data_IF_377698930589
#
_entry.id   IF_377698930589
#
_cell.length_a   1.000
_cell.length_b   1.000
_cell.length_c   1.000
_cell.angle_alpha   90.00
_cell.angle_beta   90.00
_cell.angle_gamma   90.00
#
_symmetry.space_group_name_H-M   'P 1'
#
loop_
_entity.id
_entity.type
_entity.pdbx_description
1 polymer ?
#
# COMPACT_ATOMS: atom_id res chain seq x y z
N UNK A 1 10.38 6.48 6.67
CA UNK A 1 9.41 5.74 5.47
C UNK A 1 9.29 4.56 5.34
N UNK A 2 10.01 4.02 5.41
CA UNK A 2 9.37 2.78 5.25
C UNK A 2 8.24 2.12 6.39
N UNK A 3 8.43 2.32 7.41
CA UNK A 3 7.54 2.11 8.86
C UNK A 3 6.12 3.01 8.05
N UNK A 4 6.06 4.35 8.15
CA UNK A 4 5.11 5.08 7.69
C UNK A 4 4.56 4.82 6.60
N UNK A 5 5.06 4.08 5.69
CA UNK A 5 4.40 3.45 4.58
C UNK A 5 3.58 2.41 4.69
N UNK A 6 4.16 1.57 5.52
CA UNK A 6 3.22 0.63 6.16
C UNK A 6 1.86 0.59 7.01
N UNK A 7 1.99 1.63 7.40
CA UNK A 7 0.93 2.33 8.83
C UNK A 7 0.21 3.03 7.67
N UNK A 8 0.30 4.08 6.76
CA UNK A 8 -0.63 4.53 6.18
C UNK A 8 -1.33 3.53 5.47
N UNK A 9 -0.41 2.99 4.58
CA UNK A 9 -1.92 1.56 3.83
C UNK A 9 -2.58 0.83 4.97
N UNK A 10 -1.99 0.61 6.12
CA UNK A 10 -2.76 -0.29 6.62
C UNK A 10 -4.32 0.50 7.34
N UNK A 11 -4.08 1.68 8.04
CA UNK A 11 -4.91 2.42 8.08
C UNK A 11 -6.19 2.69 6.76
N UNK A 12 -5.62 2.75 5.74
CA UNK A 12 -6.46 3.00 4.35
C UNK A 12 -6.91 2.03 3.87
N UNK A 13 -6.51 0.58 4.00
CA UNK A 13 -7.32 -0.71 4.16
C UNK A 13 -8.32 -1.04 4.80
N UNK A 14 -7.56 -0.50 6.27
CA UNK A 14 -8.76 -0.60 7.45
C UNK A 14 -10.13 0.07 7.31
N UNK A 15 -10.10 1.48 6.84
CA UNK A 15 -10.76 2.32 6.44
C UNK A 15 -11.78 1.99 5.69
N UNK A 16 -11.05 1.69 4.31
CA UNK A 16 -11.88 0.99 3.39
C UNK A 16 -13.20 -0.38 3.55
N UNK A 17 -12.17 -1.29 4.36
CA UNK A 17 -12.75 -2.72 4.96
C UNK A 17 -13.76 -2.95 5.58
N UNK A 18 -13.83 -1.43 6.27
CA UNK A 18 -14.44 -1.66 8.08
C UNK A 18 -14.00 -2.55 8.94
N UNK A 19 -12.33 -3.11 8.66
CA UNK A 19 -11.66 -3.61 9.91
C UNK A 19 -10.83 -3.55 10.14
N UNK A 20 -9.49 -3.89 11.56
CA UNK A 20 -8.47 -3.44 11.80
C UNK A 20 -7.32 -4.40 10.55
N UNK A 21 -6.74 -3.76 10.26
CA UNK A 21 -5.54 -4.21 9.50
C UNK A 21 -4.42 -3.98 10.10
N UNK A 22 -3.43 -4.65 10.83
CA UNK A 22 -2.67 -4.52 11.36
C UNK A 22 -0.99 -4.40 10.30
N UNK A 23 -0.16 -3.30 10.97
CA UNK A 23 0.58 -3.03 10.30
C UNK A 23 1.71 -4.19 10.02
N UNK A 24 1.61 -4.97 11.02
CA UNK A 24 2.67 -6.18 10.69
C UNK A 24 2.30 -6.92 9.41
N UNK A 25 0.91 -7.12 9.04
CA UNK A 25 0.14 -7.97 7.54
C UNK A 25 0.44 -7.11 6.48
N UNK A 26 1.49 -5.63 6.73
CA UNK A 26 1.73 -5.04 5.68
C UNK A 26 3.16 -5.49 5.06
N UNK A 27 3.43 -4.98 3.93
CA UNK A 27 4.98 -5.54 3.31
C UNK A 27 4.93 -4.80 2.51
N UNK A 28 6.39 -3.98 2.14
CA UNK A 28 6.72 -3.33 1.19
C UNK A 28 7.49 -3.99 -0.47
N UNK A 29 6.65 -3.83 -1.27
CA UNK A 29 6.51 -4.46 -2.35
C UNK A 29 8.22 -3.56 -3.16
N UNK A 30 8.02 -2.42 -2.76
CA UNK A 30 8.99 -1.02 -3.67
C UNK A 30 9.23 -0.30 -3.45
N UNK A 31 10.25 0.24 -2.94
CA UNK A 31 10.70 1.69 -2.39
C UNK A 31 11.39 2.32 -3.57
N UNK A 32 11.30 3.94 -3.51
CA UNK A 32 11.93 4.95 -3.59
C UNK A 32 12.23 6.08 -3.26
N UNK A 33 13.08 7.12 -2.83
CA UNK A 33 13.73 7.93 -2.58
C UNK A 33 14.35 8.84 -3.12
N UNK A 34 14.02 10.10 -3.47
CA UNK A 34 14.50 11.16 -3.98
C UNK A 34 14.86 12.45 -3.14
N UNK A 35 15.61 12.77 -2.49
CA UNK A 35 15.84 14.24 -1.69
C UNK A 35 14.30 14.22 -0.99
N UNK A 36 13.72 14.96 -0.51
CA UNK A 36 12.67 15.38 0.42
C UNK A 36 11.34 13.85 -0.04
N UNK A 37 11.20 13.79 -1.29
CA UNK A 37 10.15 13.02 -1.83
C UNK A 37 10.35 11.46 -1.65
N UNK A 38 9.03 10.55 -1.07
CA UNK A 38 9.19 9.42 -1.36
C UNK A 38 8.34 8.54 -1.81
N UNK A 39 8.16 7.30 -2.46
CA UNK A 39 6.69 6.71 -3.00
C UNK A 39 7.04 5.20 -2.78
N UNK A 40 6.13 4.24 -1.83
CA UNK A 40 6.33 2.98 -1.54
C UNK A 40 5.18 1.96 -1.88
N UNK A 41 5.20 1.15 -2.65
CA UNK A 41 4.06 0.16 -2.75
C UNK A 41 4.22 -0.71 -1.92
N UNK A 42 2.99 -1.19 -1.41
CA UNK A 42 2.96 -1.88 0.08
C UNK A 42 1.83 -2.95 -0.08
N UNK A 43 1.68 -4.00 0.34
CA UNK A 43 0.91 -4.93 0.30
C UNK A 43 0.57 -5.61 1.34
N UNK A 44 -0.54 -6.93 1.37
CA UNK A 44 -0.64 -7.33 2.85
C UNK A 44 -1.27 -8.40 2.55
N UNK A 45 -1.44 -9.41 3.03
CA UNK A 45 -1.79 -10.85 2.83
C UNK A 45 -3.21 -10.97 3.93
N UNK A 46 -3.63 -10.12 4.22
CA UNK A 46 -4.68 -9.72 5.18
C UNK A 46 -6.10 -9.64 4.41
N UNK A 47 -5.98 -9.10 2.96
CA UNK A 47 -6.88 -9.23 2.23
C UNK A 47 -6.86 -9.58 1.15
N UNK A 48 -7.99 -10.77 1.13
CA UNK A 48 -8.33 -11.87 -0.65
C UNK A 48 -8.69 -11.54 -1.66
N UNK A 49 -8.53 -11.80 -2.64
CA UNK A 49 -8.86 -11.22 -3.60
C UNK A 49 -10.46 -11.15 -3.90
N UNK A 50 -11.66 -11.91 -3.08
CA UNK A 50 -12.54 -11.79 -2.93
C UNK A 50 -13.43 -10.75 -2.09
N UNK A 51 -12.76 -9.91 -1.41
CA UNK A 51 -12.71 -8.45 -0.61
C UNK A 51 -13.55 -7.71 -1.57
N UNK A 52 -13.90 -6.64 -0.86
CA UNK A 52 -13.99 -5.45 -1.38
C UNK A 52 -13.14 -4.22 -1.73
N UNK A 53 -11.84 -4.34 -0.95
CA UNK A 53 -11.24 -4.04 -0.91
C UNK A 53 -9.90 -4.35 -2.07
N UNK A 54 -9.46 -3.65 -2.21
CA UNK A 54 -7.81 -3.66 -2.89
C UNK A 54 -6.98 -3.71 -1.70
N UNK A 55 -6.03 -5.40 -2.41
CA UNK A 55 -4.71 -5.78 -1.38
C UNK A 55 -3.46 -5.15 -1.68
N UNK A 56 -3.42 -3.85 -2.43
CA UNK A 56 -2.63 -2.87 -3.29
C UNK A 56 -2.26 -1.99 -2.67
N UNK A 57 -2.04 -0.93 -2.03
CA UNK A 57 -1.80 0.45 -2.23
C UNK A 57 -0.34 0.85 -2.36
N UNK A 58 -0.21 2.44 -3.03
CA UNK A 58 0.76 3.22 -3.30
C UNK A 58 0.77 4.29 -2.27
N UNK A 59 1.81 4.49 -1.88
CA UNK A 59 2.03 6.04 -1.01
C UNK A 59 3.16 7.05 -1.53
N UNK A 60 2.72 8.05 -1.79
CA UNK A 60 3.43 8.95 -2.26
C UNK A 60 3.36 10.15 -1.51
N UNK A 61 4.38 10.64 -0.69
CA UNK A 61 4.95 11.43 0.18
C UNK A 61 5.32 12.95 -1.28
N UNK A 62 5.17 13.72 -1.33
CA UNK A 62 5.63 15.17 -1.39
C UNK A 62 6.28 15.75 -0.51
N UNK A 63 7.38 15.91 -0.11
CA UNK A 63 8.01 16.57 0.99
C UNK A 63 8.27 17.76 0.76
N UNK A 64 7.60 18.30 -0.53
CA UNK A 64 7.78 19.83 -0.78
C UNK A 64 6.18 20.83 0.19
N UNK A 65 5.61 19.70 0.03
CA UNK A 65 4.47 20.48 0.48
C UNK A 65 4.10 19.53 2.10
N UNK A 66 4.70 18.35 2.53
CA UNK A 66 4.95 17.52 3.50
C UNK A 66 3.23 16.83 3.92
N UNK A 67 2.88 17.07 2.01
CA UNK A 67 1.41 15.65 2.05
C UNK A 67 1.85 14.80 1.93
N UNK A 68 1.18 13.57 2.02
CA UNK A 68 1.08 12.13 1.64
C UNK A 68 -0.09 11.36 1.13
N UNK A 69 -0.10 11.48 0.04
CA UNK A 69 -1.48 10.55 -1.18
C UNK A 69 -0.81 8.98 -0.65
N UNK A 70 -2.14 8.18 -0.21
CA UNK A 70 -2.74 6.27 -0.82
C UNK A 70 -3.68 6.31 -1.54
N UNK A 71 -2.82 5.65 -2.60
CA UNK A 71 -3.91 5.39 -3.72
C UNK A 71 -4.14 3.85 -3.18
N UNK A 72 -5.77 3.02 -3.56
CA UNK A 72 -5.68 1.60 -3.28
C UNK A 72 -5.88 0.76 -4.52
N UNK A 73 -5.77 0.01 -4.92
CA UNK A 73 -5.86 -1.02 -6.17
C UNK A 73 -6.24 -2.09 -5.88
N UNK A 74 -6.88 -2.60 -6.81
CA UNK A 74 -7.61 -3.83 -6.33
C UNK A 74 -6.97 -4.71 -7.79
N UNK A 75 -6.25 -5.88 -7.15
CA UNK A 75 -5.82 -7.07 -8.41
C UNK A 75 -6.84 -7.26 -9.08
N UNK A 76 -6.56 -7.64 -10.37
CA UNK A 76 -7.91 -8.08 -11.33
C UNK A 76 -7.19 -9.15 -11.97
N UNK A 77 -5.88 -9.86 -12.29
CA UNK A 77 -5.42 -11.00 -12.65
C UNK A 77 -4.11 -11.19 -11.81
N UNK A 78 -3.58 -12.59 -11.80
CA UNK A 78 -2.69 -13.11 -11.55
C UNK A 78 -2.71 -14.31 -12.62
N UNK A 79 -1.45 -14.49 -13.72
CA UNK A 79 -1.15 -15.32 -14.49
C UNK A 79 0.33 -15.18 -15.01
N UNK A 80 1.18 -16.86 -15.10
CA UNK A 80 2.05 -17.04 -14.88
C UNK A 80 2.60 -16.76 -16.31
N UNK A 81 3.44 -15.94 -17.24
CA UNK A 81 4.08 -16.42 -18.19
C UNK A 81 5.50 -16.45 -18.11
N UNK A 82 5.86 -17.77 -19.03
CA UNK A 82 6.82 -18.44 -19.02
C UNK A 82 7.67 -17.74 -20.10
N UNK A 83 8.93 -18.07 -19.94
CA UNK A 83 9.97 -17.26 -21.02
C UNK A 83 9.51 -18.45 -22.33
#
# INVERSE_FOLDING_TARGET
>A
MLEKAKQLAAQEFSRLLGREIKVEDCFVVWFSKTLQNWKALVSTNAISSNEKCGDYAEVTHNGDKEETYVDVYAKVSNRVIKD
#
